data_IF_101602155845
#
_entry.id   IF_101602155845
#
_cell.length_a   1.000
_cell.length_b   1.000
_cell.length_c   1.000
_cell.angle_alpha   90.00
_cell.angle_beta   90.00
_cell.angle_gamma   90.00
#
_symmetry.space_group_name_H-M   'P 1'
#
loop_
_entity.id
_entity.type
_entity.pdbx_description
1 polymer ?
#
# COMPACT_ATOMS: atom_id res chain seq x y z
N UNK A 1 8.84 30.55 -2.45
CA UNK A 1 8.48 29.43 -3.10
C UNK A 1 9.60 28.78 -4.27
N UNK A 2 9.18 27.76 -4.91
CA UNK A 2 10.47 27.20 -5.88
C UNK A 2 10.90 28.83 -6.40
N UNK A 3 11.84 28.79 -6.52
CA UNK A 3 12.68 30.13 -7.60
C UNK A 3 12.44 29.12 -8.67
N UNK A 4 12.20 29.96 -10.02
CA UNK A 4 12.44 29.04 -11.08
C UNK A 4 13.92 29.03 -11.43
N UNK A 5 14.75 30.07 -11.28
CA UNK A 5 16.33 29.32 -11.11
C UNK A 5 16.78 28.65 -10.30
N UNK A 6 16.14 27.54 -9.36
CA UNK A 6 16.25 26.30 -8.92
C UNK A 6 16.24 25.16 -9.53
N UNK A 7 15.59 25.37 -10.85
CA UNK A 7 15.19 24.20 -11.49
C UNK A 7 15.31 24.45 -13.07
N UNK A 8 15.62 23.36 -13.90
CA UNK A 8 16.26 23.37 -15.03
C UNK A 8 15.09 22.62 -16.37
N UNK A 9 13.97 22.20 -15.79
CA UNK A 9 13.19 21.77 -16.33
C UNK A 9 11.61 21.98 -15.03
N UNK A 10 10.47 22.32 -16.03
CA UNK A 10 9.44 22.15 -15.07
C UNK A 10 8.45 22.08 -15.82
N UNK A 11 7.85 20.18 -16.24
CA UNK A 11 6.37 19.73 -17.51
C UNK A 11 5.42 19.72 -16.59
N UNK A 12 4.26 19.47 -17.05
CA UNK A 12 2.50 19.72 -16.63
C UNK A 12 2.21 17.96 -17.45
N UNK A 13 1.99 17.57 -16.87
CA UNK A 13 1.59 16.08 -17.44
C UNK A 13 0.22 16.12 -17.44
N UNK A 14 -0.54 16.65 -18.63
CA UNK A 14 -2.16 17.02 -17.84
C UNK A 14 -2.75 15.86 -18.07
N UNK A 15 -2.46 14.62 -18.78
CA UNK A 15 -3.07 13.48 -18.82
C UNK A 15 -3.55 12.72 -17.06
N UNK A 16 -1.38 13.12 -16.58
CA UNK A 16 -1.57 12.24 -15.07
C UNK A 16 -2.19 13.51 -14.09
N UNK A 17 -2.20 14.33 -14.20
CA UNK A 17 -2.62 15.71 -13.44
C UNK A 17 -1.48 15.94 -12.20
N UNK A 18 0.23 15.87 -12.99
CA UNK A 18 1.45 15.74 -12.63
C UNK A 18 2.09 16.96 -12.76
N UNK A 19 2.51 17.20 -12.03
CA UNK A 19 4.04 18.41 -12.01
C UNK A 19 4.75 17.61 -11.84
N UNK A 20 6.11 17.63 -13.07
CA UNK A 20 7.81 17.29 -13.29
C UNK A 20 8.01 18.27 -12.82
N UNK A 21 9.47 18.14 -11.67
CA UNK A 21 10.01 19.25 -11.58
C UNK A 21 11.53 18.60 -11.52
N UNK A 22 12.84 19.50 -12.25
CA UNK A 22 14.03 18.60 -12.21
C UNK A 22 14.80 20.28 -11.79
N UNK A 23 15.31 19.62 -10.86
CA UNK A 23 16.54 20.38 -10.25
C UNK A 23 17.91 20.79 -10.91
N UNK A 24 18.80 21.67 -10.82
CA UNK A 24 19.74 22.30 -11.13
C UNK A 24 21.22 21.65 -10.49
N UNK A 25 20.84 21.22 -9.36
CA UNK A 25 21.58 20.74 -8.88
C UNK A 25 21.31 19.56 -7.84
N UNK A 26 21.78 18.68 -7.16
CA UNK A 26 21.59 17.65 -6.09
C UNK A 26 21.00 18.10 -5.02
N UNK A 27 21.75 19.51 -4.44
CA UNK A 27 21.58 19.89 -3.11
C UNK A 27 20.37 20.65 -2.94
N UNK A 28 20.10 21.14 -3.97
CA UNK A 28 18.60 21.92 -4.74
C UNK A 28 17.44 21.24 -4.09
N UNK A 29 17.42 20.06 -5.13
CA UNK A 29 16.62 18.75 -4.71
C UNK A 29 16.19 18.10 -3.34
N UNK A 30 17.16 17.97 -2.72
CA UNK A 30 17.54 17.61 -0.92
C UNK A 30 16.72 19.01 0.10
N UNK A 31 17.26 20.11 -0.37
CA UNK A 31 16.72 21.11 0.33
C UNK A 31 14.93 20.95 -0.18
N UNK A 32 14.72 20.86 -1.05
CA UNK A 32 13.37 20.92 -1.38
C UNK A 32 12.81 19.41 -0.90
N UNK A 33 13.30 18.33 -0.76
CA UNK A 33 12.37 17.36 -0.17
C UNK A 33 12.22 17.29 1.30
N UNK A 34 13.49 17.71 1.73
CA UNK A 34 13.61 18.09 3.56
C UNK A 34 12.35 19.29 3.53
N UNK A 35 12.32 20.19 2.64
CA UNK A 35 11.34 21.38 3.10
C UNK A 35 10.03 21.11 2.84
N UNK A 36 9.70 20.15 2.00
CA UNK A 36 8.35 19.97 1.67
C UNK A 36 8.22 18.35 1.83
N UNK A 37 8.86 17.47 2.76
CA UNK A 37 8.80 16.07 3.43
C UNK A 37 7.02 15.63 3.23
N UNK A 38 6.47 16.77 3.57
CA UNK A 38 4.48 16.66 3.87
C UNK A 38 3.80 16.82 3.29
N UNK A 39 4.66 17.15 1.83
CA UNK A 39 3.79 18.00 0.42
C UNK A 39 3.83 19.54 0.70
N UNK A 40 3.36 19.64 -0.68
CA UNK A 40 3.02 21.48 -0.80
C UNK A 40 1.47 21.62 -0.30
N UNK A 41 1.55 22.78 0.53
CA UNK A 41 0.14 23.22 0.43
C UNK A 41 0.13 23.93 -0.46
N UNK A 42 -0.85 24.23 -1.12
CA UNK A 42 -1.34 25.13 -2.28
C UNK A 42 -3.12 25.47 -2.06
N UNK A 43 -2.78 26.83 -1.61
CA UNK A 43 -4.40 27.76 -1.57
C UNK A 43 -4.86 28.88 -2.88
N UNK A 44 -5.80 28.29 -3.57
CA UNK A 44 -6.44 28.73 -4.28
C UNK A 44 -8.37 29.12 -4.42
N UNK A 45 -8.40 30.03 -4.44
CA UNK A 45 -9.90 30.84 -3.95
C UNK A 45 -10.16 30.32 -2.69
N UNK A 46 -9.86 30.55 -1.63
CA UNK A 46 -10.07 30.14 -0.34
C UNK A 46 -10.06 29.23 0.08
N UNK A 47 -9.28 27.85 -0.54
CA UNK A 47 -9.56 26.55 -0.83
C UNK A 47 -7.87 26.02 -0.74
N UNK A 48 -7.66 24.95 0.09
CA UNK A 48 -6.59 24.54 0.54
C UNK A 48 -5.86 22.97 0.03
N UNK A 49 -4.95 23.12 -0.74
CA UNK A 49 -4.95 21.62 -1.58
C UNK A 49 -3.71 21.20 -1.00
N UNK A 50 -3.20 19.66 -0.61
CA UNK A 50 -2.08 19.26 -0.35
C UNK A 50 -1.59 18.85 -1.54
N UNK A 51 -0.54 18.66 -2.13
CA UNK A 51 -0.18 18.44 -3.52
C UNK A 51 1.29 17.56 -2.77
N UNK A 52 1.31 16.19 -2.67
CA UNK A 52 1.80 15.28 -2.56
C UNK A 52 3.58 15.28 -3.21
N UNK A 53 4.43 15.75 -2.95
CA UNK A 53 5.84 15.41 -3.38
C UNK A 53 6.89 13.94 -3.14
N UNK A 54 6.70 13.72 -4.65
CA UNK A 54 6.90 12.16 -4.90
C UNK A 54 8.39 12.50 -5.95
N UNK A 55 9.35 11.70 -5.48
CA UNK A 55 10.57 11.50 -6.01
C UNK A 55 10.27 10.95 -7.49
N UNK A 56 10.23 11.41 -8.80
CA UNK A 56 10.48 10.57 -9.59
C UNK A 56 11.89 9.58 -10.21
N UNK A 57 11.83 8.37 -10.07
CA UNK A 57 12.42 7.55 -9.93
C UNK A 57 13.08 6.88 -8.55
N UNK A 58 11.91 7.13 -7.77
CA UNK A 58 12.59 6.45 -6.52
C UNK A 58 11.84 5.38 -6.77
N UNK A 59 12.69 4.30 -6.12
CA UNK A 59 12.23 2.66 -5.91
C UNK A 59 11.15 2.51 -4.99
N UNK A 60 11.50 3.50 -4.02
CA UNK A 60 10.20 3.56 -2.71
C UNK A 60 8.81 3.99 -3.30
N UNK A 61 7.95 3.29 -2.93
CA UNK A 61 6.57 3.88 -3.53
C UNK A 61 5.77 3.53 -1.70
N UNK A 62 4.17 4.61 -2.06
CA UNK A 62 3.61 4.62 -0.87
C UNK A 62 2.72 3.65 -1.44
N UNK A 63 2.29 2.31 -0.78
CA UNK A 63 0.66 1.59 -1.02
C UNK A 63 -0.14 1.84 0.08
N UNK A 64 -1.25 2.09 -0.35
CA UNK A 64 -2.29 2.85 -0.22
C UNK A 64 -2.89 0.91 0.43
N UNK A 65 -3.35 0.62 1.76
CA UNK A 65 -4.34 -0.31 2.30
C UNK A 65 -5.66 0.15 2.48
N UNK A 66 -6.52 -0.40 2.55
CA UNK A 66 -7.86 0.43 2.52
C UNK A 66 -8.91 -0.60 3.41
N UNK A 67 -9.99 -0.69 4.41
CA UNK A 67 -10.81 -1.15 5.46
C UNK A 67 -9.70 -1.95 5.74
N UNK A 68 -8.49 -1.50 6.51
CA UNK A 68 -7.75 -2.32 7.65
C UNK A 68 -8.57 -1.71 8.90
N UNK A 69 -8.40 -3.15 9.88
CA UNK A 69 -9.26 -2.68 11.23
C UNK A 69 -7.80 -2.21 12.15
N UNK A 70 -8.43 -1.12 13.00
CA UNK A 70 -7.30 -0.94 14.06
C UNK A 70 -6.66 -1.31 14.69
N UNK A 71 -7.53 -3.08 15.22
CA UNK A 71 -6.70 -4.01 16.10
C UNK A 71 -5.62 -4.60 15.35
N UNK A 72 -5.65 -4.34 14.12
CA UNK A 72 -4.71 -5.83 12.76
C UNK A 72 -3.11 -5.11 13.71
N UNK A 73 -2.83 -5.94 13.64
CA UNK A 73 -1.30 -6.26 13.95
C UNK A 73 -0.47 -6.00 12.80
N UNK A 74 0.89 -4.89 12.64
CA UNK A 74 1.00 -4.39 11.25
C UNK A 74 2.22 -5.32 11.12
N UNK A 75 2.24 -6.49 12.20
CA UNK A 75 3.21 -7.46 11.74
C UNK A 75 2.73 -8.17 10.92
N UNK A 76 1.51 -8.79 11.02
CA UNK A 76 0.83 -9.72 9.75
C UNK A 76 0.73 -9.04 8.32
N UNK A 77 0.39 -7.52 8.61
CA UNK A 77 0.88 -6.45 7.29
C UNK A 77 2.32 -6.57 6.44
N UNK A 78 3.19 -6.43 7.49
CA UNK A 78 5.00 -6.86 6.76
C UNK A 78 5.15 -7.72 6.12
N UNK A 79 4.70 -8.89 6.77
CA UNK A 79 4.75 -10.06 6.39
C UNK A 79 3.95 -10.57 5.09
N UNK A 80 2.90 -10.13 4.91
CA UNK A 80 1.92 -9.87 3.56
C UNK A 80 2.69 -9.03 2.82
N UNK A 81 3.02 -8.15 3.15
CA UNK A 81 3.52 -7.16 2.02
C UNK A 81 5.21 -7.59 1.32
N UNK A 82 5.91 -8.30 2.29
CA UNK A 82 7.19 -8.50 1.73
C UNK A 82 7.97 -9.30 1.01
N UNK A 83 6.73 -10.43 0.42
CA UNK A 83 6.71 -11.05 -0.92
C UNK A 83 6.55 -10.22 -1.94
N UNK A 84 6.58 -8.66 -1.73
CA UNK A 84 6.23 -8.29 -3.11
C UNK A 84 7.35 -6.93 -2.99
N UNK A 85 8.42 -7.18 -2.21
CA UNK A 85 9.57 -6.54 -2.29
C UNK A 85 9.78 -6.13 -0.57
N UNK A 86 10.94 -4.91 -0.93
CA UNK A 86 11.50 -4.54 0.51
C UNK A 86 10.84 -3.46 1.30
N UNK A 87 9.86 -3.29 2.99
CA UNK A 87 9.47 -2.83 3.42
C UNK A 87 10.17 -2.08 4.24
N UNK A 88 9.96 -0.47 4.18
CA UNK A 88 10.88 0.20 4.85
C UNK A 88 9.84 0.62 5.84
N UNK A 89 8.37 0.97 6.21
CA UNK A 89 7.51 1.43 7.50
C UNK A 89 6.11 1.08 7.15
N UNK A 90 5.47 1.37 8.09
CA UNK A 90 4.19 1.04 8.19
C UNK A 90 3.58 2.31 9.01
N UNK A 91 2.68 2.95 8.46
CA UNK A 91 2.00 3.92 9.34
C UNK A 91 0.34 4.16 8.99
N UNK A 92 -0.48 4.31 10.20
CA UNK A 92 -1.60 4.66 9.80
C UNK A 92 -1.80 6.28 9.28
N UNK A 93 -2.90 6.37 7.72
CA UNK A 93 -2.99 7.54 7.36
C UNK A 93 -3.80 8.38 8.29
N UNK A 94 -3.49 9.88 8.89
CA UNK A 94 -4.16 10.66 10.03
C UNK A 94 -5.22 10.93 8.90
N UNK A 95 -6.96 10.84 9.31
CA UNK A 95 -7.83 11.36 9.15
C UNK A 95 -7.66 12.92 8.79
N UNK A 96 -8.09 13.40 7.74
CA UNK A 96 -8.01 14.66 7.14
C UNK A 96 -8.89 15.26 8.01
N UNK A 97 -9.83 14.96 9.23
CA UNK A 97 -10.96 15.54 9.68
C UNK A 97 -10.91 15.24 11.10
N UNK A 98 -10.68 15.69 12.15
CA UNK A 98 -11.02 15.36 13.37
C UNK A 98 -12.17 14.90 13.48
N UNK A 99 -13.40 15.20 12.91
CA UNK A 99 -14.78 15.33 12.81
C UNK A 99 -15.54 14.25 12.75
N UNK A 100 -14.38 13.15 12.77
CA UNK A 100 -14.94 11.22 12.77
C UNK A 100 -13.40 10.86 13.62
N UNK A 101 -14.39 10.23 14.45
CA UNK A 101 -14.04 9.59 15.50
C UNK A 101 -13.91 7.69 14.55
N UNK A 102 -14.06 8.42 12.90
CA UNK A 102 -14.31 6.98 12.51
C UNK A 102 -12.82 6.18 12.40
N UNK A 103 -13.13 4.77 13.00
CA UNK A 103 -11.55 3.37 12.53
C UNK A 103 -10.56 4.13 11.88
N UNK A 104 -9.34 4.18 11.98
CA UNK A 104 -8.36 4.55 11.09
C UNK A 104 -8.40 3.41 9.73
N UNK A 105 -9.31 3.07 8.30
CA UNK A 105 -9.12 2.20 7.90
C UNK A 105 -8.67 2.12 7.02
N UNK A 106 -7.26 3.03 6.72
CA UNK A 106 -6.66 3.25 5.83
C UNK A 106 -4.92 3.68 6.69
N UNK A 107 -4.02 2.57 5.67
CA UNK A 107 -2.69 2.29 6.36
C UNK A 107 -1.72 2.26 4.93
N UNK A 108 -0.38 2.97 4.87
CA UNK A 108 0.28 3.43 4.14
C UNK A 108 1.45 2.55 4.46
N UNK A 109 1.78 1.57 3.81
CA UNK A 109 3.18 0.91 3.23
C UNK A 109 4.20 1.67 2.71
N UNK A 110 5.15 2.05 3.22
CA UNK A 110 5.90 2.78 2.18
C UNK A 110 7.37 1.53 1.81
N UNK A 111 7.15 1.51 0.51
CA UNK A 111 7.93 -0.04 0.62
C UNK A 111 8.60 -0.06 -1.25
N UNK A 112 9.38 -0.50 -1.48
CA UNK A 112 10.30 -1.32 -2.99
C UNK A 112 9.29 -2.04 -3.05
N UNK A 113 8.47 -1.84 -4.57
CA UNK A 113 7.66 -2.71 -5.28
C UNK A 113 8.50 -3.91 -6.67
N UNK A 114 8.90 -4.66 -5.99
CA UNK A 114 9.55 -5.24 -7.05
C UNK A 114 9.04 -6.34 -7.96
N UNK A 115 7.64 -6.98 -7.37
CA UNK A 115 6.60 -7.75 -7.51
C UNK A 115 5.24 -7.24 -7.69
N UNK A 116 4.90 -6.71 -8.88
CA UNK A 116 3.38 -6.09 -9.17
C UNK A 116 2.47 -6.59 -7.37
N UNK A 117 1.73 -5.56 -7.11
CA UNK A 117 0.97 -6.02 -5.95
C UNK A 117 -0.35 -6.07 -6.34
N UNK A 118 -0.99 -7.44 -6.80
CA UNK A 118 -2.71 -7.36 -6.71
C UNK A 118 -3.63 -5.90 -6.28
N UNK A 119 -4.82 -5.83 -6.57
CA UNK A 119 -5.41 -4.75 -6.67
C UNK A 119 -6.13 -5.10 -4.69
N UNK A 120 -6.30 -6.02 -4.67
CA UNK A 120 -6.57 -6.79 -3.31
C UNK A 120 -5.56 -8.25 -3.14
N UNK A 121 -5.44 -7.84 -2.04
CA UNK A 121 -4.78 -9.03 -0.98
C UNK A 121 -4.98 -9.48 0.17
N UNK A 122 -5.12 -10.49 0.54
CA UNK A 122 -6.22 -11.56 1.62
C UNK A 122 -5.26 -11.67 2.73
N UNK A 123 -5.26 -11.07 3.51
CA UNK A 123 -4.08 -11.03 4.84
C UNK A 123 -5.18 -11.63 5.96
N UNK A 124 -4.98 -12.53 6.94
CA UNK A 124 -5.36 -13.14 8.02
C UNK A 124 -7.04 -13.54 7.76
N UNK A 125 -7.04 -13.88 5.66
CA UNK A 125 -8.52 -14.11 5.48
C UNK A 125 -9.32 -12.91 5.64
N UNK A 126 -9.22 -11.79 5.90
CA UNK A 126 -9.94 -10.57 5.29
C UNK A 126 -9.24 -10.30 4.35
N UNK A 127 -9.63 -9.32 3.40
CA UNK A 127 -10.19 -8.83 2.28
C UNK A 127 -9.44 -8.05 2.00
N UNK A 128 -8.16 -7.51 1.46
CA UNK A 128 -7.90 -5.80 2.13
C UNK A 128 -7.75 -5.28 0.10
N UNK A 129 -8.36 -4.05 -0.28
CA UNK A 129 -7.91 -3.11 -1.19
C UNK A 129 -6.80 -2.33 -0.72
N UNK A 130 -6.07 -2.22 -1.75
CA UNK A 130 -4.40 -1.87 -2.15
C UNK A 130 -4.57 -0.96 -3.45
N UNK A 131 -3.85 0.01 -3.26
CA UNK A 131 -3.30 0.60 -4.33
C UNK A 131 -2.12 1.69 -4.41
N UNK A 132 -1.71 1.65 -5.40
CA UNK A 132 -0.17 2.65 -5.39
C UNK A 132 0.41 3.22 -7.17
N UNK A 133 0.67 3.80 -7.17
CA UNK A 133 1.14 4.78 -8.31
C UNK A 133 1.99 3.74 -9.38
N UNK A 134 1.29 3.58 -10.84
CA UNK A 134 1.48 2.86 -11.28
C UNK A 134 1.31 1.13 -11.78
N UNK A 135 0.48 1.01 -10.40
CA UNK A 135 -0.32 -0.64 -10.30
C UNK A 135 -0.90 -0.79 -11.42
N UNK A 136 -0.34 -2.14 -12.26
CA UNK A 136 -1.45 -3.09 -12.78
C UNK A 136 -2.56 -3.15 -12.09
N UNK A 137 -3.92 -3.15 -12.49
CA UNK A 137 -5.02 -3.18 -11.96
C UNK A 137 -5.13 -4.79 -12.37
N UNK A 138 -5.56 -5.81 -10.64
CA UNK A 138 -6.08 -7.06 -11.34
C UNK A 138 -7.71 -7.02 -10.71
N UNK A 139 -8.14 -8.09 -11.29
CA UNK A 139 -9.54 -8.84 -11.56
C UNK A 139 -9.77 -8.80 -9.38
N UNK A 140 -10.40 -8.29 -9.14
CA UNK A 140 -11.09 -8.00 -7.70
C UNK A 140 -11.68 -9.39 -7.62
N UNK A 141 -11.74 -10.23 -8.46
CA UNK A 141 -12.22 -11.97 -7.81
C UNK A 141 -11.37 -12.86 -8.14
N UNK A 142 -10.19 -13.04 -8.83
CA UNK A 142 -9.52 -13.77 -9.23
C UNK A 142 -8.34 -13.13 -8.99
N UNK A 143 -7.65 -12.00 -9.24
CA UNK A 143 -6.48 -11.33 -9.04
C UNK A 143 -5.66 -11.40 -10.19
N UNK A 144 -6.17 -11.77 -11.42
CA UNK A 144 -5.94 -12.09 -13.23
C UNK A 144 -5.38 -10.40 -13.46
N UNK A 145 -4.62 -9.65 -14.32
CA UNK A 145 -4.33 -8.77 -14.84
C UNK A 145 -5.37 -8.67 -16.20
N UNK A 146 -5.49 -9.88 -17.09
CA UNK A 146 -6.11 -10.27 -18.07
C UNK A 146 -7.19 -9.64 -18.10
N UNK A 147 -8.49 -9.46 -17.40
CA UNK A 147 -9.59 -8.50 -17.49
C UNK A 147 -10.16 -8.07 -16.03
N UNK A 148 -11.24 -7.18 -16.60
CA UNK A 148 -11.93 -6.84 -15.23
C UNK A 148 -12.86 -7.71 -14.10
N UNK A 149 -13.12 -7.37 -12.97
CA UNK A 149 -14.14 -8.32 -12.23
C UNK A 149 -15.46 -9.04 -13.05
N UNK A 150 -16.05 -7.75 -14.04
CA UNK A 150 -17.07 -7.68 -14.73
C UNK A 150 -17.04 -8.65 -15.72
N UNK A 151 -16.09 -9.37 -16.05
CA UNK A 151 -15.80 -10.22 -16.92
C UNK A 151 -14.94 -11.10 -16.55
N UNK A 152 -14.97 -11.55 -15.47
CA UNK A 152 -14.20 -12.52 -14.91
C UNK A 152 -15.20 -13.82 -14.97
N UNK A 153 -15.06 -15.01 -15.63
CA UNK A 153 -15.46 -16.34 -15.60
C UNK A 153 -15.43 -17.32 -14.44
N UNK A 154 -14.37 -16.81 -13.43
CA UNK A 154 -13.89 -17.07 -12.20
C UNK A 154 -15.51 -16.49 -11.13
N UNK A 155 -15.92 -17.28 -10.59
CA UNK A 155 -17.18 -17.29 -9.88
C UNK A 155 -16.40 -16.69 -7.90
N UNK A 156 -17.16 -15.35 -7.83
CA UNK A 156 -17.11 -14.99 -6.69
C UNK A 156 -16.49 -15.73 -6.04
N UNK A 157 -14.81 -15.52 -5.38
CA UNK A 157 -14.38 -16.31 -4.12
C UNK A 157 -14.88 -15.88 -3.22
N UNK A 158 -15.89 -16.96 -2.56
CA UNK A 158 -16.19 -17.07 -1.11
C UNK A 158 -15.02 -17.22 -0.22
N UNK A 159 -15.25 -16.70 0.97
CA UNK A 159 -14.23 -16.34 2.25
C UNK A 159 -13.25 -17.86 2.81
N UNK A 160 -13.93 -19.00 2.04
CA UNK A 160 -13.47 -20.27 1.99
C UNK A 160 -12.57 -20.49 1.55
N UNK A 161 -12.59 -19.99 0.01
CA UNK A 161 -11.76 -20.27 -1.18
C UNK A 161 -10.20 -19.35 -1.40
N UNK A 162 -10.37 -18.01 -0.08
CA UNK A 162 -9.34 -17.30 -0.23
C UNK A 162 -8.19 -18.04 0.79
N UNK A 163 -8.80 -19.20 1.87
CA UNK A 163 -7.91 -19.64 3.01
C UNK A 163 -7.06 -20.76 2.53
N UNK A 164 -7.54 -21.58 1.07
CA UNK A 164 -6.83 -22.81 0.86
C UNK A 164 -5.36 -22.54 0.14
N UNK A 165 -4.94 -21.53 -0.15
CA UNK A 165 -4.03 -21.00 -0.86
C UNK A 165 -2.89 -20.10 -0.01
N UNK A 166 -3.12 -19.80 0.85
CA UNK A 166 -2.12 -18.36 1.85
C UNK A 166 -0.95 -19.48 2.50
N UNK A 167 -0.17 -19.43 2.27
CA UNK A 167 1.25 -19.87 3.29
C UNK A 167 1.12 -19.88 4.47
N UNK A 168 0.49 -19.30 4.80
CA UNK A 168 0.49 -18.06 6.33
C UNK A 168 -0.61 -19.17 7.09
N UNK A 169 -1.41 -19.69 6.76
CA UNK A 169 -2.56 -20.55 7.05
C UNK A 169 -2.04 -21.98 6.69
N UNK A 170 -1.37 -22.17 5.62
CA UNK A 170 -0.27 -23.70 5.65
C UNK A 170 0.52 -24.00 6.95
N UNK A 171 0.86 -22.70 7.05
CA UNK A 171 1.97 -22.82 8.54
C UNK A 171 0.85 -22.87 9.39
N UNK A 172 0.32 -22.20 9.89
CA UNK A 172 -0.38 -22.22 11.10
C UNK A 172 -1.50 -23.66 11.25
N UNK A 173 -1.81 -24.03 10.26
CA UNK A 173 -2.21 -25.58 10.36
C UNK A 173 -1.37 -26.68 10.91
N UNK A 174 0.01 -26.28 10.42
CA UNK A 174 1.50 -27.38 10.11
C UNK A 174 1.35 -26.86 12.02
N UNK A 175 1.39 -26.01 12.33
CA UNK A 175 2.05 -25.53 13.53
C UNK A 175 0.63 -26.57 14.83
N UNK A 176 -0.39 -25.61 14.26
CA UNK A 176 -1.39 -26.58 15.26
C UNK A 176 -1.70 -28.07 14.90
N UNK A 177 -1.05 -28.75 14.19
CA UNK A 177 -1.18 -30.29 14.09
C UNK A 177 0.20 -30.56 15.05
N UNK A 178 1.06 -30.09 15.10
CA UNK A 178 2.57 -30.23 15.43
C UNK A 178 2.04 -30.32 17.07
N UNK A 179 1.00 -28.88 17.21
CA UNK A 179 0.79 -28.93 18.95
C UNK A 179 0.17 -29.98 19.31
N UNK A 180 -0.66 -30.69 18.40
CA UNK A 180 -2.02 -31.34 18.89
C UNK A 180 -1.49 -32.64 19.24
N UNK A 181 -0.16 -33.30 18.24
CA UNK A 181 0.31 -34.34 18.75
C UNK A 181 1.43 -34.33 19.68
N UNK A 182 2.08 -33.16 20.17
CA UNK A 182 2.77 -33.17 21.05
C UNK A 182 1.94 -33.56 22.58
N UNK A 183 0.64 -33.24 22.60
CA UNK A 183 -0.61 -32.61 23.43
C UNK A 183 -0.76 -34.39 23.89
N UNK A 184 -1.19 -34.78 22.29
CA UNK A 184 -1.56 -36.12 22.93
C UNK A 184 -0.54 -37.70 23.31
N UNK A 185 0.77 -36.81 22.91
CA UNK A 185 1.71 -37.56 23.90
C UNK A 185 2.18 -37.58 24.79
N UNK A 186 2.10 -36.39 25.71
CA UNK A 186 1.92 -36.24 26.90
C UNK A 186 0.48 -36.76 27.69
N UNK A 187 -0.56 -37.17 26.99
CA UNK A 187 -1.28 -38.29 27.49
C UNK A 187 -1.00 -39.53 27.66
N UNK A 188 -0.32 -39.82 27.11
CA UNK A 188 0.49 -41.39 26.69
C UNK A 188 1.10 -41.58 27.66
N UNK A 189 2.08 -40.64 28.79
CA UNK A 189 3.08 -40.93 29.57
C UNK A 189 2.59 -41.17 30.91
#
# INVERSE_FOLDING_TARGET
GIIDDQLTVIDLHYHTKQIVAKFKTQDLFEDFLQKYAKGVLYEKNGKKYKIPVIVAGSPWKKVQVKYVPDEMDFTYIYAAFEQYGKVKGIEWEKPNLDLLKTKREKLTVEMMVDKNIPSFITIMGIRFAVTYMGQIKTCARCDSDQHEARHCDGGKRTYSQALGSSPAVTLAIKTLEEIVKDAENIKNT
#
